data_IF_196656230972
#
_entry.id   IF_196656230972
#
_cell.length_a   1.000
_cell.length_b   1.000
_cell.length_c   1.000
_cell.angle_alpha   90.00
_cell.angle_beta   90.00
_cell.angle_gamma   90.00
#
_symmetry.space_group_name_H-M   'P 1'
#
loop_
_entity.id
_entity.type
_entity.pdbx_description
1 polymer ?
#
# COMPACT_ATOMS: atom_id res chain seq x y z
N UNK A 1 5.16 20.42 23.68
CA UNK A 1 4.75 20.71 24.59
C UNK A 1 3.42 20.56 24.16
N UNK A 2 2.63 19.54 25.15
CA UNK A 2 0.87 19.63 24.95
C UNK A 2 0.50 20.96 25.37
N UNK A 3 -0.15 22.08 24.41
CA UNK A 3 -1.04 23.08 24.68
C UNK A 3 -2.30 23.07 24.42
N UNK A 4 -2.91 23.47 25.97
CA UNK A 4 -4.73 22.95 25.30
C UNK A 4 -4.81 24.39 25.36
N UNK A 5 -6.32 24.39 24.28
CA UNK A 5 -6.29 25.86 23.45
C UNK A 5 -7.25 26.35 24.86
N UNK A 6 -7.36 26.62 26.18
CA UNK A 6 -8.14 26.79 27.41
C UNK A 6 -9.60 26.54 27.28
N UNK A 7 -10.38 25.67 25.97
CA UNK A 7 -11.20 24.82 26.33
C UNK A 7 -10.95 23.29 26.52
N UNK A 8 -10.03 22.69 27.02
CA UNK A 8 -9.63 21.24 27.02
C UNK A 8 -9.46 20.80 25.97
N UNK A 9 -9.53 21.52 25.16
CA UNK A 9 -8.88 20.39 23.47
C UNK A 9 -7.24 20.50 23.48
N UNK A 10 -6.81 19.13 23.07
CA UNK A 10 -5.74 19.17 22.96
C UNK A 10 -5.34 19.58 21.31
N UNK A 11 -4.84 20.91 21.17
CA UNK A 11 -4.46 21.16 19.94
C UNK A 11 -2.93 20.98 19.72
N UNK A 12 -2.25 19.70 18.76
CA UNK A 12 -1.25 20.03 18.25
C UNK A 12 -0.76 21.57 18.37
N UNK A 13 0.23 21.98 18.62
CA UNK A 13 0.85 23.25 18.46
C UNK A 13 0.62 23.20 16.61
N UNK A 14 0.37 24.28 16.09
CA UNK A 14 0.99 24.85 14.57
C UNK A 14 1.96 24.58 14.00
N UNK A 15 2.12 23.37 13.80
CA UNK A 15 2.91 23.01 12.86
C UNK A 15 3.01 23.24 11.48
N UNK A 16 3.42 23.36 10.90
CA UNK A 16 3.38 23.43 9.07
C UNK A 16 2.72 21.85 9.06
N UNK A 17 1.33 22.12 8.59
CA UNK A 17 0.63 20.34 7.83
C UNK A 17 1.86 20.22 6.71
N UNK A 18 2.47 19.53 6.94
CA UNK A 18 3.16 18.78 6.38
C UNK A 18 2.04 17.60 4.77
N UNK A 19 1.14 17.49 5.74
CA UNK A 19 -0.03 17.14 5.13
C UNK A 19 -1.11 17.51 4.44
N UNK A 20 -0.94 18.16 3.22
CA UNK A 20 -2.03 19.11 2.81
C UNK A 20 -3.19 18.58 1.69
N UNK A 21 -4.39 18.58 1.67
CA UNK A 21 -5.29 17.61 0.91
C UNK A 21 -5.34 16.21 0.91
N UNK A 22 -5.03 16.02 2.59
CA UNK A 22 -4.41 14.21 2.22
C UNK A 22 -5.99 13.69 1.83
N UNK A 23 -5.51 12.20 1.18
CA UNK A 23 -6.40 11.42 0.94
C UNK A 23 -6.56 10.22 0.71
N UNK A 24 -7.09 8.70 1.38
CA UNK A 24 -6.25 7.57 1.83
C UNK A 24 -8.01 6.76 1.75
N UNK A 25 -7.61 5.61 1.78
CA UNK A 25 -8.62 4.32 1.88
C UNK A 25 -8.00 2.89 1.86
N UNK A 26 -8.76 2.19 1.21
CA UNK A 26 -8.29 0.46 0.90
C UNK A 26 -9.07 0.18 -0.07
N UNK A 27 -7.63 -0.67 -0.70
CA UNK A 27 -8.25 -1.12 -1.80
C UNK A 27 -8.35 -2.84 -1.67
N UNK A 28 -8.95 -3.51 -2.50
CA UNK A 28 -9.09 -4.88 -2.49
C UNK A 28 -8.18 -4.90 -4.10
N UNK A 29 -6.96 -5.83 -3.33
CA UNK A 29 -5.97 -6.51 -3.85
C UNK A 29 -6.13 -8.09 -4.48
N UNK A 30 -7.18 -8.65 -3.76
CA UNK A 30 -7.57 -10.12 -3.82
C UNK A 30 -6.46 -10.64 -4.13
N UNK A 31 -7.18 -12.09 -4.38
CA UNK A 31 -6.25 -13.48 -5.25
C UNK A 31 -5.71 -12.88 -6.13
N UNK A 32 -4.41 -13.92 -6.48
CA UNK A 32 -3.71 -13.85 -8.16
C UNK A 32 -3.76 -15.33 -7.99
N UNK A 33 -3.81 -15.57 -9.49
CA UNK A 33 -3.82 -17.18 -10.59
C UNK A 33 -2.83 -16.83 -11.23
N UNK A 34 -1.32 -17.48 -11.21
CA UNK A 34 -0.08 -17.60 -11.93
C UNK A 34 0.74 -16.77 -12.08
N UNK A 35 0.49 -15.56 -11.98
CA UNK A 35 1.08 -14.11 -11.75
C UNK A 35 1.96 -13.80 -10.24
N UNK A 36 3.21 -13.82 -10.40
CA UNK A 36 4.21 -13.47 -9.16
C UNK A 36 3.43 -12.23 -9.00
N UNK A 37 3.42 -11.26 -9.37
CA UNK A 37 2.70 -9.37 -9.16
C UNK A 37 1.15 -9.45 -9.53
N UNK A 38 0.76 -8.16 -8.83
CA UNK A 38 -0.96 -8.16 -9.55
C UNK A 38 -0.73 -6.17 -9.36
N UNK A 39 -1.30 -5.85 -10.64
CA UNK A 39 -1.23 -4.21 -10.72
C UNK A 39 -2.45 -3.77 -10.20
N UNK A 40 -2.95 -2.60 -9.24
CA UNK A 40 -3.81 -2.37 -8.46
C UNK A 40 -3.52 -0.75 -8.46
N UNK A 41 -4.61 -0.20 -9.47
CA UNK A 41 -5.25 1.03 -9.76
C UNK A 41 -6.03 1.60 -8.52
N UNK A 42 -5.64 2.68 -8.00
CA UNK A 42 -5.98 3.84 -6.92
C UNK A 42 -6.33 4.92 -7.68
N UNK A 43 -7.43 5.52 -7.94
CA UNK A 43 -7.74 6.45 -8.67
C UNK A 43 -8.67 6.93 -7.10
N UNK A 44 -7.98 8.35 -7.08
CA UNK A 44 -8.35 9.66 -6.18
C UNK A 44 -9.57 10.14 -6.03
N UNK A 45 -10.13 10.20 -5.21
CA UNK A 45 -11.61 10.42 -5.16
C UNK A 45 -11.69 11.74 -5.92
N UNK A 46 -10.33 12.81 -5.75
CA UNK A 46 -10.51 14.27 -5.52
C UNK A 46 -8.96 14.16 -6.76
N UNK A 47 -8.62 14.66 -8.07
CA UNK A 47 -7.65 15.26 -7.96
C UNK A 47 -6.80 15.92 -7.67
N UNK A 48 -5.92 15.77 -7.47
CA UNK A 48 -4.19 17.01 -6.94
C UNK A 48 -3.77 18.13 -8.06
N UNK A 49 -3.73 19.16 -7.19
CA UNK A 49 -3.30 20.19 -8.08
C UNK A 49 -1.92 20.47 -8.15
N UNK A 50 -1.06 19.62 -7.26
CA UNK A 50 0.41 19.15 -7.63
C UNK A 50 1.01 17.86 -7.69
N UNK A 51 2.02 17.34 -7.60
CA UNK A 51 2.53 16.13 -7.74
C UNK A 51 2.33 15.65 -6.26
N UNK A 52 1.09 14.45 -6.01
CA UNK A 52 0.94 14.13 -4.68
C UNK A 52 2.66 13.50 -4.27
N UNK A 53 2.60 12.97 -2.94
CA UNK A 53 3.37 11.88 -2.22
C UNK A 53 2.34 11.04 -1.74
N UNK A 54 2.97 9.84 -2.52
CA UNK A 54 1.81 8.61 -2.13
C UNK A 54 2.76 7.85 -1.17
N UNK A 55 1.82 6.78 -0.19
CA UNK A 55 2.26 5.78 0.46
C UNK A 55 1.25 4.47 0.73
N UNK A 56 1.36 3.62 0.49
CA UNK A 56 0.67 1.95 0.28
C UNK A 56 1.50 1.12 0.90
N UNK A 57 0.73 0.42 1.86
CA UNK A 57 0.99 -0.82 2.57
C UNK A 57 0.16 -1.93 2.28
N UNK A 58 0.64 -3.12 2.25
CA UNK A 58 0.23 -4.76 1.93
C UNK A 58 -0.48 -4.76 3.33
N UNK A 59 -1.67 -5.07 3.40
CA UNK A 59 -2.60 -5.77 4.78
C UNK A 59 -3.02 -7.26 4.27
N UNK A 60 -2.49 -8.14 5.35
CA UNK A 60 -2.45 -9.60 4.86
C UNK A 60 -3.20 -9.88 6.39
N UNK A 61 -4.57 -10.26 6.23
CA UNK A 61 -5.78 -10.43 7.02
C UNK A 61 -5.31 -11.93 7.41
N UNK A 62 -4.43 -12.89 6.96
CA UNK A 62 -4.45 -14.06 7.28
C UNK A 62 -3.55 -14.72 8.13
N UNK A 63 -3.77 -15.55 8.98
CA UNK A 63 -3.25 -16.27 10.24
C UNK A 63 -1.86 -17.21 9.92
N UNK A 64 -2.08 -17.42 8.63
CA UNK A 64 -1.08 -18.48 7.98
C UNK A 64 0.13 -17.33 8.11
N UNK A 65 1.48 -17.86 8.97
CA UNK A 65 2.53 -17.61 9.37
C UNK A 65 3.41 -17.81 7.74
N UNK A 66 4.03 -16.83 7.17
CA UNK A 66 4.97 -17.48 6.26
C UNK A 66 4.88 -16.40 4.85
N UNK A 67 3.92 -16.06 4.59
CA UNK A 67 3.40 -14.71 3.31
C UNK A 67 3.97 -13.82 3.25
N UNK A 68 5.24 -13.09 2.63
CA UNK A 68 5.57 -11.98 2.19
C UNK A 68 5.18 -11.51 1.39
N UNK A 69 4.70 -10.44 1.19
CA UNK A 69 3.78 -9.08 0.04
C UNK A 69 5.04 -7.87 0.23
N UNK A 70 5.35 -6.99 -0.78
CA UNK A 70 5.93 -5.82 -0.82
C UNK A 70 4.99 -5.35 -2.02
N UNK A 71 4.42 -3.60 -1.88
CA UNK A 71 3.89 -3.33 -2.74
C UNK A 71 4.74 -1.89 -2.59
N UNK A 72 5.06 -1.98 -4.16
CA UNK A 72 5.98 -1.01 -4.83
C UNK A 72 5.35 0.02 -5.52
N UNK A 73 5.10 1.14 -5.80
CA UNK A 73 4.82 2.25 -6.29
C UNK A 73 5.25 2.47 -7.98
N UNK A 74 4.55 1.54 -8.75
CA UNK A 74 4.65 2.09 -10.29
C UNK A 74 4.56 2.93 -10.75
N UNK A 75 3.80 3.87 -10.89
CA UNK A 75 3.66 5.15 -11.32
C UNK A 75 2.25 5.99 -11.03
N UNK A 76 2.41 7.25 -11.12
CA UNK A 76 1.50 7.72 -10.38
C UNK A 76 1.26 9.41 -11.52
N UNK A 77 0.49 10.06 -11.21
CA UNK A 77 -0.34 11.15 -11.86
C UNK A 77 -1.04 12.21 -11.13
N UNK A 78 -1.80 12.94 -11.00
CA UNK A 78 -2.28 13.87 -10.50
C UNK A 78 -4.23 12.96 -10.05
N UNK A 79 -4.44 11.69 -10.83
CA UNK A 79 -5.50 11.36 -10.46
C UNK A 79 -5.56 10.07 -10.10
N UNK A 80 -4.33 9.32 -10.32
CA UNK A 80 -4.42 8.23 -10.02
C UNK A 80 -3.13 7.93 -9.77
N UNK A 81 -2.79 6.54 -8.79
CA UNK A 81 -1.43 5.92 -8.62
C UNK A 81 -1.59 4.31 -8.90
N UNK A 82 -0.80 3.81 -9.33
CA UNK A 82 -0.50 2.27 -9.62
C UNK A 82 0.42 2.00 -8.45
N UNK A 83 -0.08 0.77 -7.70
CA UNK A 83 1.16 -0.14 -7.07
C UNK A 83 0.95 -1.38 -7.31
N UNK A 84 2.29 -2.00 -7.72
CA UNK A 84 2.68 -3.46 -7.92
C UNK A 84 2.61 -3.90 -6.88
N UNK A 85 1.68 -5.43 -6.53
CA UNK A 85 1.77 -6.15 -5.77
C UNK A 85 2.62 -7.55 -5.92
N UNK A 86 3.58 -7.80 -5.11
CA UNK A 86 4.40 -9.01 -5.28
C UNK A 86 4.27 -9.78 -4.48
N UNK A 87 4.47 -11.10 -4.47
CA UNK A 87 4.68 -12.04 -3.33
C UNK A 87 6.40 -12.17 -3.35
N UNK A 88 7.16 -12.22 -2.44
CA UNK A 88 8.71 -11.95 -2.12
C UNK A 88 8.85 -12.84 -1.51
N UNK A 89 8.26 -13.95 -0.38
CA UNK A 89 9.08 -14.98 0.09
C UNK A 89 9.10 -16.24 -0.73
N UNK A 90 8.65 -16.22 -2.16
CA UNK A 90 8.72 -17.05 -3.18
C UNK A 90 10.26 -17.16 -3.55
N UNK A 91 11.14 -16.22 -3.71
CA UNK A 91 12.31 -15.76 -4.28
C UNK A 91 13.70 -16.47 -4.20
N UNK A 92 13.58 -16.58 -2.29
CA UNK A 92 14.81 -16.76 -1.41
C UNK A 92 15.11 -18.41 -1.29
N UNK A 93 14.21 -19.32 -1.75
CA UNK A 93 14.44 -20.37 -0.99
C UNK A 93 14.96 -21.26 -2.08
N UNK A 94 15.05 -20.84 -3.45
CA UNK A 94 15.25 -21.57 -4.46
C UNK A 94 15.28 -20.49 -6.25
N UNK A 95 16.27 -20.76 -6.79
CA UNK A 95 16.73 -19.88 -7.82
C UNK A 95 16.22 -20.31 -9.32
N UNK A 96 16.41 -19.40 -10.25
CA UNK A 96 15.57 -19.94 -11.18
C UNK A 96 15.71 -21.46 -11.61
N UNK A 97 14.83 -21.85 -11.94
CA UNK A 97 15.35 -23.55 -12.72
C UNK A 97 15.24 -24.58 -11.48
N UNK A 98 14.44 -24.42 -10.37
CA UNK A 98 14.48 -25.33 -9.07
C UNK A 98 12.46 -25.74 -9.35
N UNK A 99 13.18 -26.87 -9.30
CA UNK A 99 11.67 -27.80 -9.41
C UNK A 99 11.10 -27.79 -7.74
N UNK A 100 11.24 -26.53 -6.86
CA UNK A 100 10.55 -26.70 -5.72
C UNK A 100 9.31 -26.16 -5.62
N UNK A 101 7.89 -27.31 -5.04
CA UNK A 101 6.71 -27.16 -5.43
C UNK A 101 6.35 -25.54 -4.66
N UNK A 102 7.09 -25.15 -3.62
CA UNK A 102 6.51 -24.14 -3.26
C UNK A 102 7.15 -22.68 -3.64
N UNK A 103 7.55 -22.98 -5.25
CA UNK A 103 7.77 -21.91 -6.15
C UNK A 103 6.52 -21.69 -6.82
N UNK A 104 5.36 -20.95 -5.63
CA UNK A 104 4.16 -20.47 -5.65
C UNK A 104 4.21 -18.88 -6.64
N UNK A 105 4.22 -18.93 -7.61
CA UNK A 105 3.66 -17.70 -8.04
C UNK A 105 2.10 -16.84 -8.28
N UNK A 106 1.38 -17.87 -7.12
CA UNK A 106 -0.19 -17.12 -6.90
C UNK A 106 0.23 -16.84 -5.53
N UNK A 107 -1.17 -16.31 -5.04
CA UNK A 107 -2.17 -16.08 -3.66
C UNK A 107 -2.78 -16.28 -3.80
N UNK A 108 -3.82 -17.52 -2.87
CA UNK A 108 -5.17 -17.28 -2.85
C UNK A 108 -5.94 -16.87 -1.93
N UNK A 109 -4.97 -15.96 -0.92
CA UNK A 109 -5.67 -15.01 -0.21
C UNK A 109 -5.90 -13.71 -0.51
N UNK A 110 -7.26 -13.15 0.24
CA UNK A 110 -7.73 -11.46 -0.10
C UNK A 110 -6.79 -10.47 0.39
N UNK A 111 -6.23 -10.29 -0.29
CA UNK A 111 -5.13 -9.05 -0.04
C UNK A 111 -5.30 -7.32 -0.16
N UNK A 112 -5.21 -6.78 0.82
CA UNK A 112 -5.79 -5.41 1.13
C UNK A 112 -4.39 -4.52 0.81
N UNK A 113 -4.57 -3.30 0.03
CA UNK A 113 -3.83 -2.01 0.09
C UNK A 113 -4.26 -0.59 0.99
N UNK A 114 -3.89 -0.31 1.98
CA UNK A 114 -4.38 0.97 2.47
C UNK A 114 -3.51 1.87 2.17
N UNK A 115 -3.98 2.83 1.83
CA UNK A 115 -2.98 4.09 1.26
C UNK A 115 -3.43 5.52 1.61
N UNK A 116 -2.57 6.07 0.98
CA UNK A 116 -2.74 7.62 1.59
C UNK A 116 -1.98 8.48 0.45
N UNK A 117 -2.68 9.65 0.26
CA UNK A 117 -1.89 10.13 -0.64
C UNK A 117 -2.01 11.91 -0.67
N UNK A 118 -1.69 12.81 -0.77
CA UNK A 118 -1.19 14.24 0.28
C UNK A 118 -0.43 15.27 -0.73
N UNK A 119 -0.73 16.54 -1.04
CA UNK A 119 0.21 17.35 -1.40
C UNK A 119 0.82 18.10 -0.62
#
# INVERSE_FOLDING_TARGET
MLTTDGTGNVSFQNAPSFFNNMQGGIKSVGSSAGANFKEVTITFPTPFTTTPTIIGTVVYNNIGIGNMFIATLKGYNNAQCVFRIERIDNAYVNGAGSGNPLQSTSWGADLKLNWMAFE
#
